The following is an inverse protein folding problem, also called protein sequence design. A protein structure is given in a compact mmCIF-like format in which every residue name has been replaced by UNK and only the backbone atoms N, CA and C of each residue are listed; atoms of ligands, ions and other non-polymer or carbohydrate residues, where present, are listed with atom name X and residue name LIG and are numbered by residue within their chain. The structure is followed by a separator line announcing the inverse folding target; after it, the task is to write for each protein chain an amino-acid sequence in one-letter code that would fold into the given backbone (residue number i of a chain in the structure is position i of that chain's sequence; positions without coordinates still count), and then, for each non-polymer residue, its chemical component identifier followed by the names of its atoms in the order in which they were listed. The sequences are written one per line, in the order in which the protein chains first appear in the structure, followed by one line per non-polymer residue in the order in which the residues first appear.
data_IF_273588818686
#
_entry.id   IF_273588818686
#
_cell.length_a   1.000
_cell.length_b   1.000
_cell.length_c   1.000
_cell.angle_alpha   90.00
_cell.angle_beta   90.00
_cell.angle_gamma   90.00
#
_symmetry.space_group_name_H-M   'P 1'
#
loop_
_entity.id
_entity.type
_entity.pdbx_description
1 polymer ?
#
# COMPACT_ATOMS: atom_id res chain seq x y z
N UNK A 1 -10.75 -0.85 -13.07
CA UNK A 1 -10.28 -0.93 -11.29
C UNK A 1 -10.06 -2.39 -10.41
N UNK A 2 -9.34 -2.81 -10.66
CA UNK A 2 -9.25 -4.55 -10.24
C UNK A 2 -10.26 -4.57 -8.53
N UNK A 3 -10.76 -5.73 -8.93
CA UNK A 3 -12.21 -6.54 -7.73
C UNK A 3 -11.39 -6.08 -6.61
N UNK A 4 -9.91 -6.18 -5.98
CA UNK A 4 -9.32 -6.35 -4.87
C UNK A 4 -9.10 -4.88 -4.79
N UNK A 5 -8.73 -4.13 -5.64
CA UNK A 5 -8.51 -2.60 -5.53
C UNK A 5 -9.83 -2.19 -4.81
N UNK A 6 -11.34 -2.31 -5.19
CA UNK A 6 -12.41 -1.62 -5.13
C UNK A 6 -12.81 -2.30 -3.66
N UNK A 7 -12.23 -3.26 -3.10
CA UNK A 7 -12.68 -4.07 -1.99
C UNK A 7 -12.00 -3.12 -0.83
N UNK A 8 -10.71 -3.05 -0.82
CA UNK A 8 -9.50 -2.58 0.01
C UNK A 8 -10.23 -0.94 -0.18
N UNK A 9 -10.21 -0.50 -0.79
CA UNK A 9 -11.24 0.78 -1.29
C UNK A 9 -12.43 1.00 -0.09
N UNK A 10 -13.13 0.10 -0.58
CA UNK A 10 -14.69 -0.24 0.50
C UNK A 10 -14.03 0.00 1.96
N UNK A 11 -13.19 -1.31 2.46
CA UNK A 11 -12.96 -1.24 3.68
C UNK A 11 -12.21 -0.11 4.33
N UNK A 12 -11.65 0.72 3.35
CA UNK A 12 -10.95 1.76 4.09
C UNK A 12 -12.10 3.12 4.52
N UNK A 13 -12.84 3.33 3.66
CA UNK A 13 -14.20 3.91 3.31
C UNK A 13 -14.83 3.79 4.99
N UNK A 14 -15.77 2.13 4.62
CA UNK A 14 -16.61 1.60 5.81
C UNK A 14 -15.10 1.93 7.51
N UNK A 15 -14.00 2.01 7.01
CA UNK A 15 -13.27 2.09 8.83
C UNK A 15 -13.42 3.77 9.09
N UNK A 16 -13.15 4.49 8.07
CA UNK A 16 -13.06 5.79 8.33
C UNK A 16 -14.34 6.57 8.63
N UNK A 17 -16.12 5.63 8.40
CA UNK A 17 -17.34 6.16 8.89
C UNK A 17 -17.28 5.29 10.14
N UNK A 18 -16.56 4.31 10.06
CA UNK A 18 -17.08 4.08 11.74
C UNK A 18 -16.75 4.71 12.55
N UNK A 19 -15.07 5.02 12.19
CA UNK A 19 -14.66 6.44 13.51
C UNK A 19 -14.89 7.15 13.25
N UNK A 20 -15.63 8.53 12.34
CA UNK A 20 -16.66 8.98 12.52
C UNK A 20 -17.32 9.28 13.10
N UNK A 21 -18.30 7.80 13.28
CA UNK A 21 -19.69 7.51 14.36
C UNK A 21 -19.79 7.46 15.48
N UNK A 22 -18.10 7.12 15.65
CA UNK A 22 -17.70 6.39 17.08
C UNK A 22 -16.80 8.16 17.71
N UNK A 23 -16.89 9.04 17.42
CA UNK A 23 -15.85 10.67 17.24
C UNK A 23 -14.64 10.36 17.50
N UNK A 24 -14.37 9.49 16.58
CA UNK A 24 -12.76 9.08 17.00
C UNK A 24 -11.98 9.92 15.93
N UNK A 25 -12.54 10.16 14.72
CA UNK A 25 -12.11 11.15 13.17
C UNK A 25 -13.39 12.03 13.61
N UNK A 26 -13.12 13.79 13.13
CA UNK A 26 -14.05 14.53 12.40
C UNK A 26 -13.60 15.03 11.34
N UNK A 27 -14.38 15.28 10.56
CA UNK A 27 -14.32 15.74 9.08
C UNK A 27 -12.92 16.61 9.16
N UNK A 28 -12.15 16.54 8.44
CA UNK A 28 -10.64 17.64 8.29
C UNK A 28 -9.76 16.86 9.05
N UNK A 29 -9.66 16.14 9.71
CA UNK A 29 -9.08 15.11 10.07
C UNK A 29 -8.02 14.76 9.84
N UNK A 30 -6.47 14.36 9.45
CA UNK A 30 -5.59 13.56 8.79
C UNK A 30 -6.01 11.88 8.90
N UNK A 31 -5.95 10.99 8.36
CA UNK A 31 -6.21 9.78 8.24
C UNK A 31 -4.77 9.22 7.84
N UNK A 32 -3.92 8.32 8.48
CA UNK A 32 -2.79 7.81 7.57
C UNK A 32 -3.54 6.35 7.43
N UNK A 33 -3.45 5.77 6.48
CA UNK A 33 -3.45 4.41 5.98
C UNK A 33 -2.56 3.72 5.72
N UNK A 34 -2.86 2.23 5.95
CA UNK A 34 -1.36 1.27 5.50
C UNK A 34 -1.89 0.28 4.94
N UNK A 35 -1.44 -0.42 3.58
CA UNK A 35 -2.11 -1.12 3.05
C UNK A 35 -1.01 -1.94 2.54
N UNK A 36 -1.42 -2.79 1.43
CA UNK A 36 -0.38 -3.69 0.13
C UNK A 36 -0.71 -3.22 -0.90
N UNK A 37 0.53 -3.36 -1.80
CA UNK A 37 0.43 -3.40 -3.05
C UNK A 37 -0.07 -4.36 -3.75
N UNK A 38 -0.05 -5.83 -3.39
CA UNK A 38 -1.16 -6.93 -3.83
C UNK A 38 -1.78 -7.51 -2.70
N UNK A 39 -2.43 -8.65 -3.36
CA UNK A 39 -3.51 -9.25 -2.14
C UNK A 39 -2.63 -10.20 -1.89
N UNK A 40 -2.62 -10.75 -0.76
CA UNK A 40 -1.95 -12.08 0.17
C UNK A 40 -1.66 -11.32 1.71
N UNK A 41 -1.16 -12.32 2.30
CA UNK A 41 -0.63 -11.92 3.28
C UNK A 41 0.99 -11.09 3.31
N UNK A 42 1.54 -10.20 4.52
CA UNK A 42 3.24 -9.89 4.19
C UNK A 42 3.38 -8.99 3.52
N UNK A 43 2.27 -8.49 2.68
CA UNK A 43 2.84 -7.45 1.49
C UNK A 43 2.35 -5.93 2.21
N UNK A 44 2.17 -5.68 3.30
CA UNK A 44 1.97 -4.49 3.89
C UNK A 44 2.99 -3.35 4.05
N UNK A 45 2.97 -2.61 2.58
CA UNK A 45 3.84 -1.74 2.28
C UNK A 45 3.74 -0.29 1.41
N UNK A 46 2.88 -0.18 1.40
CA UNK A 46 1.97 1.15 0.82
C UNK A 46 1.47 2.02 1.89
N UNK A 47 1.74 2.92 1.98
CA UNK A 47 0.92 4.10 2.88
C UNK A 47 1.00 5.48 2.34
N UNK A 48 -0.93 6.16 2.44
CA UNK A 48 -1.07 6.98 1.89
C UNK A 48 -1.52 7.88 3.12
N UNK A 49 -1.78 9.21 3.20
CA UNK A 49 -2.57 10.08 3.79
C UNK A 49 -3.49 10.78 3.30
N UNK A 50 -4.93 10.56 3.74
CA UNK A 50 -5.94 11.25 3.08
C UNK A 50 -6.67 11.99 4.52
N UNK A 51 -7.41 12.91 4.05
CA UNK A 51 -8.48 13.84 4.51
C UNK A 51 -9.68 13.12 4.90
N UNK A 52 -10.21 12.70 6.59
CA UNK A 52 -11.52 12.55 6.60
C UNK A 52 -12.17 13.29 6.58
N UNK A 53 -13.27 12.87 5.49
CA UNK A 53 -14.67 13.20 4.54
C UNK A 53 -15.54 12.37 5.13
N UNK A 54 -16.36 13.29 5.34
CA UNK A 54 -17.94 12.48 5.88
C UNK A 54 -18.73 11.94 4.23
N UNK A 55 -18.86 11.03 4.02
CA UNK A 55 -19.28 10.02 3.11
C UNK A 55 -20.52 9.23 2.93
N UNK A 56 -21.19 9.70 3.63
CA UNK A 56 -23.08 9.51 3.98
C UNK A 56 -23.55 9.27 2.80
N UNK A 57 -23.85 10.65 2.12
CA UNK A 57 -24.41 11.25 0.87
C UNK A 57 -23.78 10.85 -0.52
N UNK A 58 -22.35 9.75 -0.22
CA UNK A 58 -21.93 10.44 -1.51
C UNK A 58 -22.73 8.53 -2.30
N UNK A 59 -22.92 8.91 -3.50
CA UNK A 59 -23.12 7.41 -4.23
C UNK A 59 -21.81 6.29 -5.30
N UNK A 60 -20.95 7.31 -5.15
CA UNK A 60 -19.90 7.15 -5.69
C UNK A 60 -18.74 7.61 -4.76
N UNK A 61 -17.75 6.61 -4.08
CA UNK A 61 -16.30 6.69 -3.77
C UNK A 61 -15.37 7.50 -4.84
N UNK A 62 -14.46 8.23 -3.93
CA UNK A 62 -13.08 8.43 -4.40
C UNK A 62 -12.46 7.76 -4.16
N UNK A 63 -11.46 6.79 -5.20
CA UNK A 63 -10.42 5.73 -5.15
C UNK A 63 -9.68 5.99 -4.66
N UNK A 64 -9.07 5.08 -3.35
CA UNK A 64 -7.43 5.77 -2.56
C UNK A 64 -6.24 4.30 -3.39
N UNK A 65 -6.71 3.14 -3.32
CA UNK A 65 -5.47 2.54 -3.64
C UNK A 65 -5.39 2.31 -5.46
N UNK A 66 -6.26 2.73 -6.10
CA UNK A 66 -6.82 2.28 -7.52
C UNK A 66 -5.34 2.40 -8.81
N UNK A 67 -5.06 3.95 -8.54
CA UNK A 67 -4.43 4.75 -9.32
C UNK A 67 -2.67 4.36 -9.39
N UNK A 68 -2.23 4.07 -8.09
CA UNK A 68 -0.79 3.71 -8.07
C UNK A 68 -0.06 2.55 -7.19
N UNK A 69 -0.92 1.62 -6.72
CA UNK A 69 -0.41 0.91 -6.05
C UNK A 69 0.84 -0.15 -6.56
N UNK A 70 1.20 0.12 -7.77
CA UNK A 70 2.86 -0.43 -8.06
C UNK A 70 3.83 -0.19 -7.27
N UNK A 71 4.65 -0.80 -6.86
CA UNK A 71 5.99 0.17 -6.11
C UNK A 71 6.60 0.10 -7.52
N UNK A 72 7.19 1.28 -7.32
CA UNK A 72 8.67 1.87 -8.42
C UNK A 72 9.34 0.54 -9.13
N UNK A 73 9.94 0.01 -7.02
CA UNK A 73 10.86 -1.47 -7.94
C UNK A 73 10.52 -2.45 -8.67
N UNK A 74 8.90 -2.49 -8.65
CA UNK A 74 8.65 -3.73 -9.73
C UNK A 74 8.96 -2.98 -11.64
N UNK A 75 9.13 -2.11 -11.67
CA UNK A 75 9.60 -1.40 -13.13
C UNK A 75 11.36 -1.51 -13.43
N UNK A 76 11.80 -1.91 -12.28
CA UNK A 76 13.51 -2.30 -12.19
C UNK A 76 13.73 -3.48 -12.83
N UNK A 77 12.98 -4.19 -12.84
CA UNK A 77 13.38 -5.75 -13.28
C UNK A 77 13.49 -5.88 -14.99
N UNK A 78 12.30 -4.84 -15.51
CA UNK A 78 12.12 -4.95 -17.04
C UNK A 78 13.62 -4.42 -17.65
N UNK A 79 14.07 -3.67 -17.12
CA UNK A 79 15.81 -2.92 -17.96
C UNK A 79 17.05 -3.40 -17.27
N UNK A 80 17.03 -4.88 -16.14
CA UNK A 80 18.02 -5.77 -16.82
C UNK A 80 18.37 -6.58 -17.75
N UNK A 81 19.10 -5.89 -18.72
CA UNK A 81 19.73 -6.95 -19.41
C UNK A 81 20.68 -8.20 -18.50
N UNK A 82 20.76 -9.52 -18.62
CA UNK A 82 21.14 -10.36 -18.35
C UNK A 82 22.31 -10.28 -18.34
N UNK A 83 23.59 -9.50 -17.72
CA UNK A 83 25.01 -9.53 -17.84
C UNK A 83 25.92 -10.96 -17.51
N UNK A 84 25.94 -11.44 -18.26
CA UNK A 84 26.84 -12.97 -18.18
C UNK A 84 27.87 -12.13 -17.17
N UNK A 85 27.74 -11.68 -15.42
CA UNK A 85 28.40 -11.63 -14.98
C UNK A 85 28.98 -12.81 -13.86
N UNK A 86 29.88 -14.05 -14.41
CA UNK A 86 30.82 -14.97 -13.68
C UNK A 86 31.73 -14.27 -12.95
N UNK A 87 31.14 -13.69 -11.85
CA UNK A 87 31.63 -13.06 -10.26
C UNK A 87 31.95 -14.14 -9.69
N UNK A 88 32.69 -15.12 -9.26
CA UNK A 88 33.03 -15.96 -8.11
C UNK A 88 32.55 -15.49 -7.29
N UNK A 89 32.08 -15.16 -6.10
CA UNK A 89 32.12 -15.02 -4.91
C UNK A 89 33.14 -15.69 -3.90
N UNK A 90 33.93 -14.70 -3.59
CA UNK A 90 34.83 -15.64 -2.35
C UNK A 90 34.03 -16.22 -1.38
N UNK A 91 34.40 -16.98 -1.01
CA UNK A 91 33.72 -17.97 0.47
C UNK A 91 34.99 -17.46 1.76
N UNK A 92 34.45 -16.50 2.12
CA UNK A 92 34.77 -15.76 3.73
C UNK A 92 34.22 -15.66 4.82
N UNK A 93 34.18 -17.17 4.64
CA UNK A 93 33.34 -17.91 6.62
C UNK A 93 34.36 -16.98 7.81
N UNK A 94 33.63 -15.42 7.93
CA UNK A 94 34.26 -15.33 9.10
C UNK A 94 32.99 -13.91 9.67
N UNK A 95 31.90 -14.06 9.30
CA UNK A 95 31.29 -12.66 10.33
C UNK A 95 30.70 -13.75 11.41
N UNK A 96 31.18 -13.44 12.33
CA UNK A 96 30.26 -13.56 14.33
C UNK A 96 30.16 -12.44 14.25
N UNK A 97 28.20 -12.47 14.50
CA UNK A 97 27.44 -11.42 15.57
C UNK A 97 28.09 -12.13 16.80
N UNK A 98 28.39 -10.65 17.48
CA UNK A 98 28.18 -10.96 18.95
C UNK A 98 27.48 -11.31 19.95
#
# INVERSE_FOLDING_TARGET
MNEWTADVDRRIWRAIDIAMNRNFLRAGDPVVILTGWKPGSGSTNTMRIVTAADVKDKDVLPPIVGISSIPSFASIESGIEPSDSSTSVPDDQNVRFF
#
